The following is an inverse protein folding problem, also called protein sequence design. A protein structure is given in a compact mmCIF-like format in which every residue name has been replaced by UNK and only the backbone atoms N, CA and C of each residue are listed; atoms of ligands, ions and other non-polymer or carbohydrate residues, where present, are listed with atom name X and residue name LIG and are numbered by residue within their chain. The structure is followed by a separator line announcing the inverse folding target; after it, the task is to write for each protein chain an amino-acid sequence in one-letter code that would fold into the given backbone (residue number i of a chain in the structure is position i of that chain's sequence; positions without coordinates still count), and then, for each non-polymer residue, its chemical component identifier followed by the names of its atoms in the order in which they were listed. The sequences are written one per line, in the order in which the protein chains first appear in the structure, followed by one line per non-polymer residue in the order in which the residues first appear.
data_IF_224829865028
#
_entry.id   IF_224829865028
#
_cell.length_a   1.000
_cell.length_b   1.000
_cell.length_c   1.000
_cell.angle_alpha   90.00
_cell.angle_beta   90.00
_cell.angle_gamma   90.00
#
_symmetry.space_group_name_H-M   'P 1'
#
loop_
_entity.id
_entity.type
_entity.pdbx_description
1 polymer ?
#
# COMPACT_ATOMS: atom_id res chain seq x y z
N UNK A 1 -16.42 -4.51 6.67
CA UNK A 1 -15.63 -3.50 5.83
C UNK A 1 -14.80 -4.12 4.80
N UNK A 2 -15.07 -4.04 3.69
CA UNK A 2 -14.31 -4.89 2.56
C UNK A 2 -12.62 -4.54 2.64
N UNK A 3 -11.68 -5.05 3.25
CA UNK A 3 -10.41 -4.38 3.57
C UNK A 3 -9.59 -4.59 2.29
N UNK A 4 -8.15 -4.30 2.26
CA UNK A 4 -7.61 -4.17 0.65
C UNK A 4 -6.89 -5.60 1.06
N UNK A 5 -6.98 -6.19 -0.07
CA UNK A 5 -6.56 -7.24 -0.92
C UNK A 5 -5.16 -6.72 -1.64
N UNK A 6 -4.07 -7.50 -1.13
CA UNK A 6 -2.69 -7.30 -1.57
C UNK A 6 -2.35 -8.72 -1.95
N UNK A 7 -1.48 -8.56 -3.43
CA UNK A 7 -0.79 -9.95 -3.59
C UNK A 7 0.04 -9.52 -4.41
N UNK A 8 1.63 -10.36 -4.79
CA UNK A 8 2.64 -10.12 -5.28
C UNK A 8 2.68 -11.71 -6.02
N UNK A 9 2.58 -11.36 -7.62
CA UNK A 9 2.90 -12.25 -8.61
C UNK A 9 3.47 -12.05 -9.49
N UNK A 10 4.60 -12.60 -9.66
CA UNK A 10 5.40 -12.64 -11.55
C UNK A 10 6.04 -10.76 -11.54
N UNK A 11 6.54 -10.63 -10.15
CA UNK A 11 7.30 -9.44 -10.03
C UNK A 11 6.25 -8.55 -9.85
N UNK A 12 4.95 -8.20 -9.96
CA UNK A 12 4.00 -7.09 -9.66
C UNK A 12 3.60 -7.74 -8.30
N UNK A 13 2.97 -6.29 -8.06
CA UNK A 13 2.11 -6.13 -6.85
C UNK A 13 1.10 -5.85 -7.45
N UNK A 14 -0.36 -6.29 -7.26
CA UNK A 14 -1.55 -6.38 -7.14
C UNK A 14 -2.28 -6.01 -5.54
N UNK A 15 -2.63 -4.41 -5.86
CA UNK A 15 -3.57 -4.10 -4.85
C UNK A 15 -4.93 -3.90 -5.41
N UNK A 16 -5.74 -4.60 -4.51
CA UNK A 16 -7.05 -4.67 -5.26
C UNK A 16 -8.21 -3.89 -3.68
N UNK A 17 -9.06 -2.96 -3.69
CA UNK A 17 -9.87 -2.64 -3.19
C UNK A 17 -11.15 -2.00 -3.71
N UNK A 18 -12.02 -2.39 -3.14
CA UNK A 18 -13.81 -2.33 -4.10
C UNK A 18 -13.56 -2.64 -5.71
N UNK A 19 -14.03 -1.82 -6.33
CA UNK A 19 -13.84 -1.98 -7.69
C UNK A 19 -12.35 -1.55 -8.26
N UNK A 20 -11.44 -1.07 -7.51
CA UNK A 20 -10.65 -0.45 -7.83
C UNK A 20 -9.00 -1.58 -7.90
N UNK A 21 -8.13 -1.73 -9.10
CA UNK A 21 -7.11 -2.51 -8.84
C UNK A 21 -6.08 -1.39 -9.35
N UNK A 22 -4.83 -1.45 -8.69
CA UNK A 22 -3.69 -1.36 -8.85
C UNK A 22 -2.57 -2.16 -9.37
N UNK A 23 -1.52 -1.76 -9.91
CA UNK A 23 -0.39 -3.05 -10.23
C UNK A 23 0.52 -2.24 -10.13
N UNK A 24 1.76 -2.45 -9.58
CA UNK A 24 3.41 -1.79 -9.44
C UNK A 24 3.69 -2.98 -9.35
N UNK A 25 4.97 -3.08 -10.58
CA UNK A 25 5.79 -3.48 -10.77
C UNK A 25 7.12 -3.42 -9.62
N UNK A 26 7.76 -4.39 -9.66
CA UNK A 26 8.44 -4.70 -7.60
C UNK A 26 9.80 -3.99 -8.29
N UNK A 27 10.61 -3.69 -9.96
CA UNK A 27 11.39 -3.01 -9.97
C UNK A 27 11.42 -1.59 -9.91
N UNK A 28 10.07 -1.00 -9.87
CA UNK A 28 9.72 0.13 -9.52
C UNK A 28 9.49 0.76 -7.80
N UNK A 29 9.64 -0.38 -6.95
CA UNK A 29 9.14 -0.31 -5.55
C UNK A 29 11.00 0.02 -4.85
N UNK A 30 10.94 1.32 -4.67
CA UNK A 30 11.94 2.17 -4.02
C UNK A 30 12.08 1.34 -2.31
N UNK A 31 11.00 1.74 -1.76
CA UNK A 31 10.95 1.45 -0.42
C UNK A 31 9.36 1.04 0.11
N UNK A 32 8.87 0.09 1.44
CA UNK A 32 8.12 -0.28 1.81
C UNK A 32 8.22 -0.29 3.23
N UNK A 33 8.00 0.77 3.67
CA UNK A 33 8.19 1.51 5.23
C UNK A 33 6.31 1.39 6.06
N UNK A 34 5.96 1.25 7.07
CA UNK A 34 5.34 2.32 8.01
C UNK A 34 5.38 3.30 7.96
N UNK A 35 3.68 4.07 8.14
CA UNK A 35 3.81 5.39 8.48
C UNK A 35 2.88 5.52 9.53
N UNK A 36 3.34 6.46 10.77
CA UNK A 36 2.79 6.26 11.85
C UNK A 36 1.77 7.95 12.27
N UNK A 37 1.89 8.84 10.93
CA UNK A 37 1.61 10.04 10.96
C UNK A 37 0.00 9.42 10.26
N UNK A 38 -0.91 10.22 10.80
CA UNK A 38 -2.41 10.51 10.74
C UNK A 38 -2.90 10.20 9.31
N UNK A 39 -2.42 11.26 8.26
CA UNK A 39 -2.46 11.32 7.18
C UNK A 39 -1.26 10.93 6.09
N UNK A 40 -0.31 10.32 6.12
CA UNK A 40 0.69 10.40 5.21
C UNK A 40 1.55 11.63 5.02
N UNK A 41 2.68 11.36 5.41
CA UNK A 41 3.71 12.42 4.98
C UNK A 41 3.96 13.13 3.70
N UNK A 42 3.65 12.08 2.27
CA UNK A 42 3.61 12.65 1.07
C UNK A 42 1.97 13.40 0.69
N UNK A 43 1.88 14.50 0.09
CA UNK A 43 0.49 15.35 0.20
C UNK A 43 -0.09 14.16 -1.39
N UNK A 44 0.88 14.19 -1.89
CA UNK A 44 0.66 13.95 -3.92
C UNK A 44 0.61 12.24 -3.55
N UNK A 45 0.21 11.61 -2.50
CA UNK A 45 0.53 9.96 -2.25
C UNK A 45 -0.79 9.31 -2.98
N UNK A 46 -1.08 8.93 -3.23
CA UNK A 46 -1.94 7.74 -3.44
C UNK A 46 -2.76 7.12 -2.91
N UNK A 47 -3.60 7.29 -2.16
CA UNK A 47 -4.15 6.98 -0.65
C UNK A 47 -5.58 5.74 -0.84
N UNK A 48 -4.95 4.83 -0.38
CA UNK A 48 -5.90 3.45 -1.38
C UNK A 48 -6.59 2.96 0.41
N UNK A 49 -7.98 2.48 0.35
CA UNK A 49 -8.23 2.06 1.49
C UNK A 49 -9.30 2.98 2.41
N UNK A 50 -9.73 2.76 3.38
CA UNK A 50 -10.34 3.20 4.24
C UNK A 50 -9.68 3.99 5.11
N UNK A 51 -9.68 5.68 4.93
CA UNK A 51 -9.06 6.15 5.95
C UNK A 51 -9.08 5.88 7.51
N UNK A 52 -10.60 6.49 7.45
CA UNK A 52 -11.31 6.38 8.55
C UNK A 52 -11.46 5.05 9.24
N UNK A 53 -11.34 4.24 10.33
CA UNK A 53 -11.74 3.00 11.06
C UNK A 53 -10.37 1.73 11.03
N UNK A 54 -9.19 2.46 10.13
CA UNK A 54 -7.77 1.49 10.08
C UNK A 54 -6.89 2.55 10.84
N UNK A 55 -6.03 1.57 11.86
CA UNK A 55 -4.53 2.58 12.81
C UNK A 55 -3.53 2.75 11.66
N UNK A 56 -3.33 2.15 10.91
CA UNK A 56 -2.14 1.75 10.30
C UNK A 56 -2.43 2.15 8.94
N UNK A 57 -0.93 2.45 8.40
CA UNK A 57 -0.87 2.71 7.14
C UNK A 57 0.67 2.22 6.68
N UNK A 58 0.70 1.59 5.33
CA UNK A 58 1.29 0.84 4.92
C UNK A 58 2.25 2.20 3.64
N UNK A 59 3.30 2.45 3.97
CA UNK A 59 3.29 3.27 2.62
C UNK A 59 4.43 2.82 1.62
N UNK A 60 3.73 2.53 0.16
CA UNK A 60 5.32 2.33 -1.11
C UNK A 60 5.33 3.02 -1.90
N UNK A 61 6.80 3.32 -1.76
CA UNK A 61 7.62 4.61 -2.27
C UNK A 61 7.86 3.62 -3.68
N UNK A 62 7.32 4.48 -4.85
CA UNK A 62 7.81 4.08 -6.23
C UNK A 62 8.54 4.92 -6.81
N UNK A 63 9.55 4.94 -7.84
CA UNK A 63 9.98 5.82 -8.78
C UNK A 63 9.33 7.44 -9.48
N UNK A 64 8.11 6.86 -9.22
CA UNK A 64 7.06 8.26 -9.87
C UNK A 64 6.34 8.36 -8.81
N UNK A 65 5.65 7.62 -7.67
CA UNK A 65 4.55 7.91 -7.22
C UNK A 65 4.82 7.42 -6.00
N UNK A 66 4.06 7.78 -5.12
CA UNK A 66 4.00 6.79 -3.25
C UNK A 66 2.24 6.45 -3.36
N UNK A 67 2.34 5.99 -2.92
CA UNK A 67 1.07 4.84 -2.22
C UNK A 67 0.97 4.35 -1.15
N UNK A 68 -0.89 4.93 0.00
CA UNK A 68 -0.42 4.63 0.91
C UNK A 68 -1.86 3.94 0.87
N UNK A 69 -1.21 2.81 1.91
CA UNK A 69 -2.28 1.78 2.30
C UNK A 69 -2.83 1.71 3.83
N UNK A 70 -4.17 1.66 3.69
CA UNK A 70 -5.11 2.20 5.17
C UNK A 70 -5.59 0.68 5.08
N UNK A 71 -4.69 -0.47 6.11
CA UNK A 71 -4.93 -1.39 7.14
C UNK A 71 -4.84 -1.50 8.37
N UNK A 72 -5.17 -3.13 8.76
CA UNK A 72 -5.21 -3.08 9.84
C UNK A 72 -4.05 -4.35 10.19
N UNK A 73 -3.37 -4.74 9.13
CA UNK A 73 -2.32 -5.37 9.06
C UNK A 73 -0.90 -5.07 7.88
N UNK A 74 -0.34 -3.92 8.22
CA UNK A 74 0.31 -3.65 7.36
C UNK A 74 1.81 -4.19 7.39
N UNK A 75 2.16 -5.02 8.79
CA UNK A 75 3.16 -6.15 8.57
C UNK A 75 3.25 -7.06 7.68
N UNK A 76 2.22 -7.87 7.97
CA UNK A 76 2.09 -8.26 6.68
C UNK A 76 1.75 -8.68 5.20
N UNK A 77 1.40 -7.26 5.17
CA UNK A 77 1.09 -6.91 3.40
C UNK A 77 2.66 -6.55 3.19
N UNK A 78 3.54 -6.18 3.76
CA UNK A 78 4.87 -5.59 4.08
C UNK A 78 5.93 -6.68 3.35
N UNK A 79 5.78 -7.62 4.39
CA UNK A 79 6.26 -8.97 4.28
C UNK A 79 5.65 -10.00 2.78
N UNK A 80 4.79 -9.70 2.50
CA UNK A 80 4.26 -10.17 1.08
C UNK A 80 4.92 -9.47 -0.26
N UNK A 81 4.92 -8.07 -0.08
CA UNK A 81 5.78 -7.19 -0.80
C UNK A 81 7.06 -7.24 -0.68
N UNK A 82 7.63 -8.02 -0.29
CA UNK A 82 9.09 -7.83 0.27
C UNK A 82 9.57 -9.46 -0.11
N UNK A 83 8.76 -10.46 0.27
CA UNK A 83 9.01 -11.48 -0.15
C UNK A 83 9.37 -12.09 -1.24
#
# INVERSE_FOLDING_TARGET
MLGINVKKSNGIVIIKWQLSKVEIPTSEIIDVSLDDTYGGEEKEAIRIGTPYGTTDRLVIKTKTKTYILYTTNPTSIKNKILS
#
